data_IF_483736504485
#
_entry.id   IF_483736504485
#
_cell.length_a   1.000
_cell.length_b   1.000
_cell.length_c   1.000
_cell.angle_alpha   90.00
_cell.angle_beta   90.00
_cell.angle_gamma   90.00
#
_symmetry.space_group_name_H-M   'P 1'
#
loop_
_entity.id
_entity.type
_entity.pdbx_description
1 polymer ?
#
# COMPACT_ATOMS: atom_id res chain seq x y z
N UNK A 1 29.33 -55.39 6.50
CA UNK A 1 28.98 -54.23 7.66
C UNK A 1 29.51 -52.79 6.94
N UNK A 2 30.54 -53.30 6.31
CA UNK A 2 31.47 -52.13 5.49
C UNK A 2 30.20 -51.77 4.32
N UNK A 3 29.82 -51.97 3.52
CA UNK A 3 29.30 -52.01 2.38
C UNK A 3 28.01 -51.26 2.80
N UNK A 4 27.36 -51.66 3.48
CA UNK A 4 26.03 -50.42 3.66
C UNK A 4 26.59 -48.85 4.49
N UNK A 5 27.87 -48.91 4.75
CA UNK A 5 28.17 -47.42 5.35
C UNK A 5 28.87 -46.77 4.35
N UNK A 6 29.42 -47.16 3.17
CA UNK A 6 29.45 -46.48 1.96
C UNK A 6 28.41 -46.36 1.04
N UNK A 7 27.53 -47.06 0.84
CA UNK A 7 25.74 -46.54 0.76
C UNK A 7 25.33 -45.51 1.40
N UNK A 8 24.91 -45.37 2.45
CA UNK A 8 25.18 -44.42 3.42
C UNK A 8 25.55 -43.14 2.76
N UNK A 9 27.04 -43.36 3.22
CA UNK A 9 27.89 -42.31 2.63
C UNK A 9 27.29 -41.45 1.46
N UNK A 10 27.67 -42.50 0.29
CA UNK A 10 27.21 -41.95 -0.91
C UNK A 10 25.51 -41.58 -1.26
N UNK A 11 24.81 -41.77 -0.36
CA UNK A 11 23.24 -41.10 -0.25
C UNK A 11 23.12 -39.97 0.41
N UNK A 12 23.81 -39.99 1.57
CA UNK A 12 24.55 -38.75 2.24
C UNK A 12 25.07 -37.53 1.38
N UNK A 13 26.08 -37.68 0.91
CA UNK A 13 26.78 -36.53 -0.26
C UNK A 13 25.65 -36.49 -1.13
N UNK A 14 25.30 -37.30 -1.97
CA UNK A 14 23.74 -36.87 -2.99
C UNK A 14 23.06 -35.69 -2.35
N UNK A 15 22.02 -35.86 -0.94
CA UNK A 15 21.33 -35.18 -0.42
C UNK A 15 22.15 -34.13 -0.20
N UNK A 16 23.67 -33.80 0.06
CA UNK A 16 23.92 -32.37 0.70
C UNK A 16 24.58 -31.59 -0.85
N UNK A 17 24.77 -32.36 -1.53
CA UNK A 17 24.63 -32.37 -3.01
C UNK A 17 23.70 -31.07 -3.81
N UNK A 18 22.27 -31.87 -3.60
CA UNK A 18 20.99 -31.68 -4.21
C UNK A 18 20.83 -30.24 -2.84
N UNK A 19 20.87 -30.66 -1.63
CA UNK A 19 20.47 -29.55 -0.44
C UNK A 19 21.07 -27.96 -1.09
N UNK A 20 22.63 -28.41 -1.49
CA UNK A 20 23.56 -27.09 -2.35
C UNK A 20 23.17 -26.37 -2.92
N UNK A 21 23.01 -27.03 -3.69
CA UNK A 21 22.15 -26.31 -5.43
C UNK A 21 20.58 -25.92 -4.98
N UNK A 22 19.87 -26.47 -4.23
CA UNK A 22 18.44 -25.63 -3.87
C UNK A 22 18.61 -24.31 -3.16
N UNK A 23 19.54 -24.88 -2.32
CA UNK A 23 20.17 -23.15 -1.44
C UNK A 23 20.90 -21.94 -2.48
N UNK A 24 21.62 -22.84 -3.31
CA UNK A 24 22.18 -22.26 -4.45
C UNK A 24 20.83 -21.13 -5.15
N UNK A 25 20.10 -21.88 -5.53
CA UNK A 25 18.63 -21.26 -5.91
C UNK A 25 18.29 -20.04 -5.37
N UNK A 26 18.09 -20.78 -4.25
CA UNK A 26 17.21 -20.03 -3.30
C UNK A 26 18.07 -18.74 -2.72
N UNK A 27 19.03 -18.43 -2.91
CA UNK A 27 20.39 -17.88 -2.61
C UNK A 27 20.52 -16.45 -4.15
N UNK A 28 20.50 -17.35 -5.31
CA UNK A 28 20.14 -16.26 -6.47
C UNK A 28 19.38 -15.90 -6.68
N UNK A 29 17.68 -16.89 -6.95
CA UNK A 29 16.56 -15.91 -6.37
C UNK A 29 16.75 -14.96 -4.81
N UNK A 30 17.11 -14.60 -4.59
CA UNK A 30 16.76 -13.76 -3.06
C UNK A 30 17.88 -12.42 -3.89
N UNK A 31 18.88 -12.84 -3.92
CA UNK A 31 20.04 -11.99 -4.49
C UNK A 31 19.03 -11.42 -5.85
N UNK A 32 18.60 -11.67 -6.67
CA UNK A 32 17.95 -11.55 -7.71
C UNK A 32 16.94 -10.84 -7.74
N UNK A 33 15.90 -10.52 -6.24
CA UNK A 33 14.74 -10.22 -5.63
C UNK A 33 15.81 -8.80 -5.24
N UNK A 34 17.06 -8.67 -4.88
CA UNK A 34 18.00 -7.98 -4.34
C UNK A 34 18.63 -7.42 -5.73
N UNK A 35 17.70 -7.13 -7.03
CA UNK A 35 18.91 -6.70 -7.93
C UNK A 35 19.64 -4.99 -6.95
N UNK A 36 21.03 -5.51 -6.73
CA UNK A 36 21.71 -4.03 -7.08
C UNK A 36 22.02 -3.49 -8.45
N UNK A 37 21.09 -2.52 -8.38
CA UNK A 37 20.93 -1.94 -9.86
C UNK A 37 22.08 -1.29 -10.23
N UNK A 38 22.79 -1.69 -11.24
CA UNK A 38 23.50 -1.47 -11.98
C UNK A 38 24.14 0.00 -11.71
N UNK A 39 24.35 1.02 -11.03
CA UNK A 39 24.56 2.39 -11.00
C UNK A 39 23.69 3.43 -11.45
N UNK A 40 22.38 3.35 -10.38
CA UNK A 40 21.61 4.57 -10.43
C UNK A 40 22.14 5.43 -9.41
N UNK A 41 23.22 6.35 -10.52
CA UNK A 41 23.75 7.25 -10.29
C UNK A 41 23.05 8.98 -10.39
N UNK A 42 21.83 8.66 -10.62
CA UNK A 42 21.12 10.33 -10.82
C UNK A 42 19.71 9.55 -10.28
N UNK A 43 18.78 8.72 -10.85
CA UNK A 43 17.30 8.14 -10.90
C UNK A 43 17.35 7.98 -9.30
N UNK A 44 18.25 7.22 -8.38
CA UNK A 44 17.65 6.82 -7.33
C UNK A 44 17.28 8.76 -6.33
N UNK A 45 17.37 9.64 -6.53
CA UNK A 45 17.41 10.94 -6.20
C UNK A 45 16.33 11.43 -6.14
N UNK A 46 15.55 10.92 -7.79
CA UNK A 46 14.51 11.75 -8.42
C UNK A 46 13.56 10.55 -7.71
N UNK A 47 13.63 9.29 -7.15
CA UNK A 47 13.02 7.95 -6.44
C UNK A 47 13.11 8.57 -5.61
N UNK A 48 13.65 8.84 -4.57
CA UNK A 48 13.24 9.86 -2.90
C UNK A 48 12.68 10.98 -3.14
N UNK A 49 13.13 11.79 -3.81
CA UNK A 49 12.11 13.02 -4.03
C UNK A 49 10.98 13.06 -4.29
N UNK A 50 10.15 11.44 -5.23
CA UNK A 50 8.99 11.45 -5.55
C UNK A 50 8.56 10.73 -4.01
N UNK A 51 9.28 9.52 -3.48
CA UNK A 51 8.73 9.26 -2.61
C UNK A 51 8.58 10.35 -1.72
N UNK A 52 9.69 11.42 -1.12
CA UNK A 52 9.11 12.30 -0.12
C UNK A 52 8.04 13.11 -0.57
N UNK A 53 7.58 13.52 -1.57
CA UNK A 53 6.65 14.48 -1.95
C UNK A 53 5.23 13.23 -2.27
N UNK A 54 5.11 12.41 -2.25
CA UNK A 54 4.30 11.26 -1.94
C UNK A 54 3.58 11.21 -0.43
N UNK A 55 4.78 11.30 0.49
CA UNK A 55 4.33 11.36 1.99
C UNK A 55 4.31 12.54 2.49
N UNK A 56 4.48 13.67 1.77
CA UNK A 56 3.87 15.08 1.97
C UNK A 56 2.13 15.13 1.95
N UNK A 57 1.94 14.34 0.21
CA UNK A 57 0.21 14.77 0.18
C UNK A 57 -0.55 13.60 0.98
N UNK A 58 0.26 12.92 1.38
CA UNK A 58 -0.55 11.63 2.22
C UNK A 58 -0.83 12.71 3.32
N UNK A 59 -0.07 12.42 4.22
CA UNK A 59 -0.15 13.83 5.39
C UNK A 59 -0.88 14.79 5.08
N UNK A 60 -0.40 16.02 3.83
CA UNK A 60 -1.70 16.59 3.29
C UNK A 60 -3.25 16.78 3.57
N UNK A 61 -3.24 15.35 2.93
CA UNK A 61 -4.60 15.07 2.81
C UNK A 61 -5.22 14.71 4.09
N UNK A 62 -4.29 13.79 4.83
CA UNK A 62 -4.92 13.19 6.50
C UNK A 62 -5.36 14.77 7.44
N UNK A 63 -4.18 15.78 6.88
CA UNK A 63 -4.52 16.73 7.77
C UNK A 63 -5.74 17.92 6.88
N UNK A 64 -6.23 17.79 5.75
CA UNK A 64 -7.27 18.59 5.64
C UNK A 64 -8.51 17.99 5.96
N UNK A 65 -8.79 16.41 6.52
CA UNK A 65 -9.81 16.02 6.94
C UNK A 65 -10.19 16.81 7.74
N UNK A 66 -9.72 17.45 8.94
CA UNK A 66 -9.49 17.83 10.40
C UNK A 66 -10.22 19.67 9.48
N UNK A 67 -9.67 20.31 8.66
CA UNK A 67 -10.38 21.50 8.25
C UNK A 67 -11.43 21.07 7.00
N UNK A 68 -11.62 20.19 6.32
CA UNK A 68 -12.89 19.82 5.77
C UNK A 68 -14.25 19.75 6.55
N UNK A 69 -14.26 18.95 7.84
CA UNK A 69 -15.01 18.86 8.77
C UNK A 69 -15.53 20.41 9.40
N UNK A 70 -14.93 21.47 9.61
CA UNK A 70 -15.41 22.91 9.91
C UNK A 70 -16.17 23.08 9.07
N UNK A 71 -15.52 23.06 8.00
CA UNK A 71 -16.66 23.59 6.63
C UNK A 71 -17.87 22.81 6.17
N UNK A 72 -17.78 21.53 6.58
CA UNK A 72 -19.00 20.68 6.35
C UNK A 72 -20.05 20.92 7.27
N UNK A 73 -19.70 21.53 8.66
CA UNK A 73 -20.38 22.27 9.67
C UNK A 73 -20.54 23.35 9.41
N UNK A 74 -20.71 24.03 8.88
CA UNK A 74 -20.55 25.36 8.47
C UNK A 74 -21.81 25.04 7.02
N UNK A 75 -21.56 24.39 6.01
CA UNK A 75 -22.09 24.52 5.08
C UNK A 75 -23.30 23.53 5.48
N UNK A 76 -23.41 22.63 5.65
CA UNK A 76 -24.68 21.99 5.90
C UNK A 76 -25.65 21.97 7.53
N UNK A 77 -24.97 22.90 8.03
CA UNK A 77 -25.72 23.14 9.22
C UNK A 77 -26.01 22.23 10.36
N UNK A 78 -25.61 20.79 10.01
CA UNK A 78 -25.73 19.63 10.76
C UNK A 78 -25.41 19.43 11.95
N UNK A 79 -25.60 18.48 12.87
CA UNK A 79 -24.88 18.45 14.38
C UNK A 79 -23.60 17.95 14.20
N UNK A 80 -23.07 18.44 15.28
CA UNK A 80 -21.28 17.79 15.18
C UNK A 80 -21.13 16.71 15.06
N UNK A 81 -22.44 15.44 15.84
CA UNK A 81 -22.27 14.20 15.21
C UNK A 81 -22.83 13.75 14.12
N UNK A 82 -23.17 14.06 13.34
CA UNK A 82 -23.38 13.60 12.29
C UNK A 82 -22.26 13.95 11.21
N UNK A 83 -21.60 15.13 11.52
CA UNK A 83 -20.64 15.59 10.48
C UNK A 83 -19.70 14.72 10.92
N UNK A 84 -18.94 14.58 12.33
CA UNK A 84 -18.40 13.69 12.49
C UNK A 84 -18.22 12.26 12.05
N UNK A 85 -19.22 11.74 11.50
CA UNK A 85 -19.29 9.95 10.76
C UNK A 85 -18.44 10.00 9.68
N UNK A 86 -18.83 11.52 9.02
CA UNK A 86 -17.83 11.22 7.93
C UNK A 86 -16.72 10.96 7.64
N UNK A 87 -15.56 11.77 8.58
CA UNK A 87 -14.28 11.68 9.24
C UNK A 87 -13.95 10.20 8.96
N UNK A 88 -15.37 9.75 10.52
CA UNK A 88 -14.73 7.97 10.81
C UNK A 88 -14.86 7.18 9.91
N UNK A 89 -15.82 7.41 9.57
CA UNK A 89 -16.18 6.76 8.25
C UNK A 89 -14.65 6.48 7.21
N UNK A 90 -14.42 7.42 7.07
CA UNK A 90 -13.13 7.62 5.89
C UNK A 90 -12.14 6.87 6.48
N UNK A 91 -11.86 7.29 7.65
CA UNK A 91 -10.44 6.70 8.52
C UNK A 91 -10.90 5.01 8.52
N UNK A 92 -11.76 4.89 9.07
CA UNK A 92 -12.50 3.49 9.42
C UNK A 92 -12.60 2.64 7.50
N UNK A 93 -12.71 3.18 7.10
CA UNK A 93 -12.68 2.33 5.11
C UNK A 93 -11.12 2.37 5.00
N UNK A 94 -10.53 3.58 5.27
CA UNK A 94 -8.73 3.28 4.87
C UNK A 94 -8.14 2.38 5.84
N UNK A 95 -8.60 1.80 7.11
CA UNK A 95 -8.23 0.94 8.44
C UNK A 95 -8.88 -0.67 7.85
N UNK A 96 -9.84 -0.43 7.14
CA UNK A 96 -10.69 -1.91 6.90
C UNK A 96 -9.63 -2.31 5.47
N UNK A 97 -9.35 -1.74 4.64
CA UNK A 97 -8.64 -1.83 3.28
C UNK A 97 -7.37 -2.22 3.15
N UNK A 98 -6.72 -1.76 4.65
CA UNK A 98 -4.96 -2.07 4.74
C UNK A 98 -5.04 -3.36 4.22
N UNK A 99 -5.53 -4.53 5.23
CA UNK A 99 -4.97 -5.56 4.70
C UNK A 99 -5.46 -6.16 3.47
N UNK A 100 -6.13 -5.82 3.08
CA UNK A 100 -6.91 -5.80 1.51
C UNK A 100 -5.45 -5.12 0.09
N UNK A 101 -5.02 -4.24 0.70
CA UNK A 101 -4.90 -3.63 -0.32
C UNK A 101 -2.97 -4.23 -0.01
N UNK A 102 -2.35 -4.55 0.81
CA UNK A 102 -1.48 -5.57 1.51
C UNK A 102 -1.54 -6.62 0.32
N UNK A 103 -2.48 -7.33 0.32
CA UNK A 103 -2.53 -8.71 -0.35
C UNK A 103 -2.65 -8.39 -1.78
N UNK A 104 -3.54 -7.04 -2.04
CA UNK A 104 -3.37 -6.60 -3.71
C UNK A 104 -1.66 -6.31 -4.42
N UNK A 105 -1.23 -5.78 -3.46
CA UNK A 105 0.02 -4.76 -3.99
C UNK A 105 0.89 -6.38 -4.09
N UNK A 106 0.85 -7.17 -3.31
CA UNK A 106 1.69 -8.44 -3.34
C UNK A 106 1.26 -9.67 -4.40
N UNK A 107 0.37 -9.28 -5.04
CA UNK A 107 -0.01 -9.31 -6.55
C UNK A 107 0.76 -8.57 -7.47
N UNK A 108 -0.07 -7.83 -7.51
CA UNK A 108 0.25 -6.89 -8.74
C UNK A 108 1.43 -5.61 -8.73
N UNK A 109 2.51 -5.60 -7.51
CA UNK A 109 3.24 -4.79 -7.59
C UNK A 109 2.57 -3.50 -6.99
N UNK A 110 3.81 -2.26 -6.43
CA UNK A 110 3.62 -1.17 -5.97
C UNK A 110 3.27 -0.21 -6.89
N UNK A 111 3.43 -0.07 -7.93
CA UNK A 111 3.09 0.60 -8.81
C UNK A 111 1.91 1.06 -9.23
N UNK A 112 1.34 0.54 -10.18
CA UNK A 112 0.72 0.29 -10.52
C UNK A 112 -1.05 0.70 -9.12
N UNK A 113 -1.02 0.14 -8.31
CA UNK A 113 -1.91 0.35 -7.20
C UNK A 113 -2.27 1.63 -6.18
N UNK A 114 -0.85 2.24 -6.13
CA UNK A 114 -0.52 3.51 -5.72
C UNK A 114 -1.35 4.58 -7.21
N UNK A 115 -1.08 4.52 -8.43
CA UNK A 115 -1.80 4.93 -8.93
C UNK A 115 -3.62 5.24 -9.45
N UNK A 116 -3.83 3.68 -9.17
CA UNK A 116 -5.24 3.17 -8.86
C UNK A 116 -6.20 3.71 -7.77
N UNK A 117 -5.48 3.81 -6.76
CA UNK A 117 -5.38 4.35 -5.44
C UNK A 117 -5.26 6.12 -5.28
N UNK A 118 -4.68 6.63 -5.51
CA UNK A 118 -4.83 7.78 -6.29
C UNK A 118 -5.60 8.41 -6.67
N UNK A 119 -5.76 7.77 -8.29
CA UNK A 119 -7.04 8.24 -9.40
C UNK A 119 -8.50 8.01 -8.25
N UNK A 120 -8.75 7.22 -7.71
CA UNK A 120 -9.73 6.84 -7.25
C UNK A 120 -9.97 7.90 -5.97
N UNK A 121 -9.48 8.06 -4.98
CA UNK A 121 -8.98 9.10 -4.23
C UNK A 121 -9.47 10.61 -5.23
N UNK A 122 -8.92 10.91 -5.65
CA UNK A 122 -8.84 12.49 -6.85
C UNK A 122 -10.51 12.10 -7.34
N UNK A 123 -10.92 11.47 -7.52
CA UNK A 123 -12.45 11.30 -8.53
C UNK A 123 -13.32 11.41 -7.10
N UNK A 124 -12.89 10.31 -5.65
CA UNK A 124 -13.95 10.76 -5.01
C UNK A 124 -13.85 12.11 -3.94
N UNK A 125 -12.53 13.22 -4.23
CA UNK A 125 -12.62 14.26 -3.60
C UNK A 125 -13.24 15.11 -4.88
N UNK A 126 -13.16 15.00 -6.49
CA UNK A 126 -13.76 16.13 -6.77
C UNK A 126 -14.83 15.46 -6.88
N UNK A 127 -15.69 14.74 -7.04
CA UNK A 127 -17.15 14.68 -6.84
C UNK A 127 -18.11 14.61 -5.09
N UNK A 128 -16.98 14.85 -4.43
CA UNK A 128 -17.19 15.58 -3.20
C UNK A 128 -17.61 16.90 -3.09
N UNK A 129 -16.99 17.70 -4.16
CA UNK A 129 -17.16 19.09 -4.43
C UNK A 129 -18.57 19.62 -4.97
N UNK A 130 -19.31 18.93 -5.52
CA UNK A 130 -20.43 18.38 -6.30
C UNK A 130 -21.89 18.35 -5.24
N UNK A 131 -21.43 17.83 -3.89
CA UNK A 131 -22.41 16.95 -3.32
C UNK A 131 -23.12 18.51 -2.63
N UNK A 132 -24.37 17.79 -3.07
CA UNK A 132 -25.77 18.20 -2.29
C UNK A 132 -26.10 18.24 -1.25
N UNK A 133 -26.10 16.78 -0.57
CA UNK A 133 -26.57 16.32 0.57
C UNK A 133 -25.96 15.63 1.69
N UNK A 134 -25.78 15.42 2.64
CA UNK A 134 -24.69 14.85 3.51
C UNK A 134 -24.72 13.27 3.16
N UNK A 135 -25.98 12.78 2.63
CA UNK A 135 -25.58 11.47 2.55
C UNK A 135 -24.35 11.24 1.46
N UNK A 136 -24.30 12.31 0.68
CA UNK A 136 -23.47 11.60 -0.58
C UNK A 136 -22.31 12.18 -0.34
N UNK A 137 -22.09 12.87 0.60
CA UNK A 137 -20.75 13.09 1.68
C UNK A 137 -19.80 11.66 2.17
N UNK A 138 -21.39 11.06 2.52
CA UNK A 138 -20.56 9.53 3.12
C UNK A 138 -20.29 8.80 2.26
N UNK A 139 -20.59 8.76 0.96
CA UNK A 139 -19.98 7.71 0.08
C UNK A 139 -18.79 8.55 -0.52
N UNK A 140 -18.84 9.49 -1.60
CA UNK A 140 -17.88 9.95 -1.93
C UNK A 140 -16.70 9.87 -0.70
N UNK A 141 -16.98 11.04 -0.19
CA UNK A 141 -15.74 11.50 0.74
C UNK A 141 -15.51 10.46 1.98
N UNK A 142 -16.07 9.24 2.50
CA UNK A 142 -15.82 8.51 3.54
C UNK A 142 -15.23 7.14 2.56
N UNK A 143 -16.51 7.05 2.28
CA UNK A 143 -16.11 5.30 1.19
C UNK A 143 -15.01 5.38 0.90
N UNK A 144 -15.47 6.10 -0.69
CA UNK A 144 -14.61 6.07 -1.81
C UNK A 144 -13.84 6.78 -1.76
N UNK A 145 -13.15 7.85 -1.04
CA UNK A 145 -11.59 8.97 -0.61
C UNK A 145 -11.29 7.87 0.32
N UNK A 146 -11.69 7.66 1.33
CA UNK A 146 -11.43 6.90 2.31
C UNK A 146 -10.24 5.45 2.09
N UNK A 147 -11.00 4.80 0.90
CA UNK A 147 -11.06 3.46 0.37
C UNK A 147 -9.51 3.88 -0.35
N UNK A 148 -9.91 4.87 -1.68
CA UNK A 148 -8.86 4.91 -2.13
C UNK A 148 -7.47 5.27 -1.63
N UNK A 149 -7.87 6.28 -1.02
CA UNK A 149 -5.94 6.27 0.26
C UNK A 149 -5.92 5.01 1.20
N UNK A 150 -6.52 4.15 1.68
CA UNK A 150 -6.39 2.82 2.27
C UNK A 150 -5.85 1.82 0.61
N UNK A 151 -6.11 2.26 -0.18
CA UNK A 151 -5.51 1.35 -1.09
C UNK A 151 -3.89 2.02 -1.95
N UNK A 152 -3.51 3.25 -2.01
CA UNK A 152 -2.76 4.07 -2.04
C UNK A 152 -1.57 3.70 -0.65
N UNK A 153 -2.03 3.91 0.55
CA UNK A 153 -1.33 4.09 1.55
C UNK A 153 0.12 2.82 1.70
N UNK A 154 -0.52 1.90 1.44
CA UNK A 154 0.53 0.31 1.50
C UNK A 154 1.85 0.44 1.01
N UNK A 155 2.07 0.85 -0.61
CA UNK A 155 3.16 1.09 -0.90
C UNK A 155 3.98 1.56 -0.76
N UNK A 156 4.37 3.02 0.30
CA UNK A 156 4.62 3.87 0.69
C UNK A 156 5.79 3.42 1.97
N UNK A 157 5.43 2.31 2.58
CA UNK A 157 5.82 1.62 3.79
C UNK A 157 6.66 0.32 3.95
#
# INVERSE_FOLDING_TARGET
>A
MEDKKDELKASRNRTEGNSFKVWQILKDKEDSSKTPNKKDEGYAWLIVFCSFMLHVFLAGIINTIGVTFVIFLDTFKASAGVTAWVGSLNRACMNFIAPVSSMLTNKYGSRPVVILGGAITAIGLGTSAFATNIYHLYITFGIITGGGLGIAYIPAN
#
